data_IF_776741954409
#
_entry.id   IF_776741954409
#
_cell.length_a   1.000
_cell.length_b   1.000
_cell.length_c   1.000
_cell.angle_alpha   90.00
_cell.angle_beta   90.00
_cell.angle_gamma   90.00
#
_symmetry.space_group_name_H-M   'P 1'
#
loop_
_entity.id
_entity.type
_entity.pdbx_description
1 polymer ?
#
# COMPACT_ATOMS: atom_id res chain seq x y z
N UNK A 1 48.81 -6.19 35.99
CA UNK A 1 47.16 -7.06 36.37
C UNK A 1 46.65 -6.45 35.38
N UNK A 2 45.66 -5.16 35.18
CA UNK A 2 44.63 -4.49 34.40
C UNK A 2 44.69 -5.05 32.84
N UNK A 3 45.99 -4.76 32.30
CA UNK A 3 46.42 -5.07 30.95
C UNK A 3 45.86 -6.43 30.29
N UNK A 4 46.38 -7.64 31.35
CA UNK A 4 46.12 -9.24 31.81
C UNK A 4 44.93 -9.21 31.31
N UNK A 5 44.19 -8.65 32.26
CA UNK A 5 42.47 -8.90 32.56
C UNK A 5 41.90 -8.18 31.45
N UNK A 6 41.98 -7.30 30.59
CA UNK A 6 41.79 -7.02 29.39
C UNK A 6 41.92 -7.79 28.37
N UNK A 7 43.14 -8.23 28.11
CA UNK A 7 43.31 -8.79 27.04
C UNK A 7 42.82 -10.35 27.39
N UNK A 8 42.64 -11.27 28.77
CA UNK A 8 41.70 -12.29 28.60
C UNK A 8 39.96 -11.78 28.38
N UNK A 9 39.72 -10.80 28.63
CA UNK A 9 38.10 -10.34 28.56
C UNK A 9 37.95 -10.42 27.13
N UNK A 10 38.86 -9.44 26.28
CA UNK A 10 38.95 -9.40 25.23
C UNK A 10 39.44 -10.73 24.00
N UNK A 11 39.97 -11.81 24.71
CA UNK A 11 40.14 -13.03 23.87
C UNK A 11 38.94 -14.14 23.80
N UNK A 12 38.41 -13.76 25.25
CA UNK A 12 36.80 -14.82 25.65
C UNK A 12 35.65 -13.84 24.82
N UNK A 13 35.53 -12.37 24.20
CA UNK A 13 34.70 -11.88 23.81
C UNK A 13 34.49 -12.43 22.14
N UNK A 14 36.29 -12.21 21.83
CA UNK A 14 36.11 -13.15 20.20
C UNK A 14 35.70 -14.36 20.22
N UNK A 15 36.00 -15.19 21.47
CA UNK A 15 35.68 -16.47 21.23
C UNK A 15 33.91 -16.88 21.47
N UNK A 16 33.51 -16.00 22.42
CA UNK A 16 32.60 -16.08 22.17
C UNK A 16 31.21 -15.36 20.68
N UNK A 17 32.21 -14.80 19.65
CA UNK A 17 32.06 -13.91 18.61
C UNK A 17 31.71 -15.15 17.67
N UNK A 18 33.02 -15.79 17.83
CA UNK A 18 32.87 -16.81 16.67
C UNK A 18 32.13 -17.91 16.81
N UNK A 19 31.72 -18.75 18.27
CA UNK A 19 31.17 -19.57 18.64
C UNK A 19 29.73 -19.45 18.59
N UNK A 20 29.29 -17.66 18.09
CA UNK A 20 27.50 -17.13 18.10
C UNK A 20 27.77 -17.20 16.47
N UNK A 21 28.65 -16.80 15.85
CA UNK A 21 28.92 -17.17 14.34
C UNK A 21 28.58 -18.40 13.87
N UNK A 22 29.21 -19.49 14.24
CA UNK A 22 29.57 -20.87 13.89
C UNK A 22 27.69 -21.38 14.75
N UNK A 23 27.56 -20.83 15.42
CA UNK A 23 25.93 -21.28 15.91
C UNK A 23 24.90 -20.73 14.99
N UNK A 24 25.17 -19.52 14.63
CA UNK A 24 24.03 -19.07 13.43
C UNK A 24 24.24 -19.12 12.10
N UNK A 25 25.14 -19.66 11.63
CA UNK A 25 25.65 -20.37 10.12
C UNK A 25 25.12 -22.22 10.47
N UNK A 26 25.35 -22.76 11.29
CA UNK A 26 24.98 -24.07 11.74
C UNK A 26 23.15 -24.20 12.00
N UNK A 27 22.83 -23.07 12.17
CA UNK A 27 20.96 -22.75 12.18
C UNK A 27 20.53 -22.46 11.06
N UNK A 28 20.73 -21.80 10.23
CA UNK A 28 20.64 -20.74 8.50
C UNK A 28 20.86 -22.70 7.80
N UNK A 29 22.02 -22.81 8.13
CA UNK A 29 21.95 -24.96 6.96
C UNK A 29 21.20 -26.12 7.73
N UNK A 30 20.83 -25.79 8.62
CA UNK A 30 19.61 -26.97 9.91
C UNK A 30 18.37 -26.35 8.90
N UNK A 31 17.93 -24.92 8.67
CA UNK A 31 16.84 -24.55 7.92
C UNK A 31 17.10 -24.56 6.97
N UNK A 32 17.72 -24.66 6.24
CA UNK A 32 17.75 -24.79 4.43
C UNK A 32 17.50 -26.19 4.40
N UNK A 33 17.59 -27.54 4.78
CA UNK A 33 17.71 -28.85 4.93
C UNK A 33 16.78 -28.88 5.51
N UNK A 34 15.64 -28.28 6.52
CA UNK A 34 14.24 -28.62 6.68
C UNK A 34 13.67 -28.21 5.38
N UNK A 35 13.80 -27.38 5.73
CA UNK A 35 13.21 -26.39 3.97
C UNK A 35 13.39 -27.16 2.95
N UNK A 36 14.12 -28.03 2.45
CA UNK A 36 13.96 -29.20 1.36
C UNK A 36 13.22 -30.25 1.80
N UNK A 37 13.42 -30.92 2.71
CA UNK A 37 12.75 -31.94 3.31
C UNK A 37 11.15 -31.43 2.82
N UNK A 38 10.95 -29.91 3.60
CA UNK A 38 9.27 -29.70 3.39
C UNK A 38 9.06 -29.79 2.04
N UNK A 39 9.62 -29.06 1.43
CA UNK A 39 9.38 -29.30 -0.31
C UNK A 39 9.09 -30.50 -0.60
N UNK A 40 10.35 -31.52 -0.65
CA UNK A 40 10.19 -33.05 -0.54
C UNK A 40 8.87 -33.63 -0.46
N UNK A 41 8.42 -33.75 1.24
CA UNK A 41 7.40 -34.27 1.77
C UNK A 41 5.69 -33.60 1.47
N UNK A 42 6.19 -32.53 1.01
CA UNK A 42 4.75 -31.56 0.78
C UNK A 42 4.80 -30.40 -0.13
N UNK A 43 5.25 -30.41 -1.76
CA UNK A 43 5.57 -30.05 -2.46
C UNK A 43 4.15 -28.82 -2.59
N UNK A 44 2.65 -29.27 -2.85
CA UNK A 44 2.02 -28.52 -3.08
C UNK A 44 1.65 -27.53 -1.59
N UNK A 45 1.73 -27.95 -0.55
CA UNK A 45 1.32 -27.01 0.08
C UNK A 45 3.01 -25.73 0.40
N UNK A 46 4.57 -26.21 0.30
CA UNK A 46 5.14 -25.48 -0.18
C UNK A 46 5.13 -24.51 -1.07
N UNK A 47 4.85 -24.94 -2.32
CA UNK A 47 4.51 -24.16 -3.62
C UNK A 47 3.32 -23.01 -3.08
N UNK A 48 2.14 -23.59 -2.27
CA UNK A 48 1.35 -22.74 -2.11
C UNK A 48 1.62 -21.63 -1.03
N UNK A 49 2.54 -21.24 -0.22
CA UNK A 49 3.14 -20.83 0.55
C UNK A 49 4.17 -19.58 0.13
N UNK A 50 5.01 -20.49 -0.79
CA UNK A 50 6.03 -19.87 -1.57
C UNK A 50 5.55 -18.64 -2.60
N UNK A 51 4.14 -19.11 -2.77
CA UNK A 51 3.60 -18.31 -3.94
C UNK A 51 2.84 -17.20 -2.97
N UNK A 52 2.27 -18.04 -1.97
CA UNK A 52 1.80 -16.41 -1.12
C UNK A 52 2.55 -15.81 -0.64
N UNK A 53 4.01 -15.73 -0.42
CA UNK A 53 5.05 -15.31 0.03
C UNK A 53 5.46 -14.43 -1.38
N UNK A 54 5.98 -15.08 -2.52
CA UNK A 54 6.02 -14.21 -3.72
C UNK A 54 5.07 -13.12 -4.01
N UNK A 55 3.92 -13.29 -3.89
CA UNK A 55 2.88 -12.78 -4.27
C UNK A 55 2.55 -11.33 -3.39
N UNK A 56 2.88 -11.60 -2.19
CA UNK A 56 2.87 -10.52 -1.20
C UNK A 56 4.02 -9.51 -1.72
N UNK A 57 5.20 -10.09 -1.83
CA UNK A 57 6.39 -9.56 -2.40
C UNK A 57 5.93 -8.58 -3.51
N UNK A 58 5.14 -9.72 -4.73
CA UNK A 58 5.48 -8.60 -5.87
C UNK A 58 4.12 -7.44 -5.83
N UNK A 59 3.43 -7.70 -4.44
CA UNK A 59 2.05 -6.47 -4.40
C UNK A 59 2.68 -5.25 -3.64
N UNK A 60 3.41 -5.68 -2.66
CA UNK A 60 3.87 -4.30 -2.09
C UNK A 60 5.00 -3.67 -3.18
N UNK A 61 5.74 -4.07 -3.85
CA UNK A 61 6.37 -3.65 -4.90
C UNK A 61 5.98 -2.94 -6.18
N UNK A 62 4.33 -3.27 -6.45
CA UNK A 62 3.30 -2.69 -6.97
C UNK A 62 2.17 -2.05 -6.90
N UNK A 63 2.47 -1.43 -5.30
CA UNK A 63 1.66 -0.76 -4.87
C UNK A 63 1.19 0.87 -5.33
N UNK A 64 0.22 1.36 -5.86
CA UNK A 64 0.65 2.58 -6.69
C UNK A 64 0.75 3.92 -5.51
N UNK A 65 1.13 4.50 -5.84
CA UNK A 65 1.60 6.11 -4.79
C UNK A 65 0.20 6.86 -4.96
N UNK A 66 0.50 8.15 -4.18
CA UNK A 66 -0.21 8.91 -4.75
C UNK A 66 -0.22 9.93 -5.95
N UNK A 67 1.18 10.24 -6.27
CA UNK A 67 1.21 10.42 -7.88
C UNK A 67 0.58 9.92 -8.98
N UNK A 68 0.57 8.66 -8.87
CA UNK A 68 0.29 7.69 -10.02
C UNK A 68 -1.22 7.56 -9.72
N UNK A 69 -2.21 8.21 -8.49
CA UNK A 69 -3.70 8.37 -8.73
C UNK A 69 -3.83 9.91 -9.53
N UNK A 70 -3.51 10.96 -8.99
CA UNK A 70 -3.22 11.68 -9.48
C UNK A 70 -2.88 11.99 -11.17
N UNK A 71 -2.01 11.17 -11.68
CA UNK A 71 -1.55 11.06 -12.83
C UNK A 71 -2.79 10.08 -14.08
N UNK A 72 -3.64 9.33 -13.06
CA UNK A 72 -4.84 8.45 -13.57
C UNK A 72 -6.21 9.43 -13.54
N UNK A 73 -5.93 9.98 -12.65
CA UNK A 73 -7.22 11.29 -12.40
C UNK A 73 -7.14 12.23 -13.63
N UNK A 74 -5.87 12.57 -14.06
CA UNK A 74 -6.22 13.89 -15.07
C UNK A 74 -5.80 12.95 -16.04
N UNK A 75 -6.00 12.12 -16.59
CA UNK A 75 -5.92 10.87 -17.62
C UNK A 75 -7.53 10.60 -17.79
N UNK A 76 -8.75 9.84 -16.74
CA UNK A 76 -9.70 10.14 -16.84
C UNK A 76 -10.43 11.18 -17.21
N UNK A 77 -9.81 12.48 -16.98
CA UNK A 77 -10.43 14.03 -16.60
C UNK A 77 -10.18 14.13 -18.40
N UNK A 78 -8.93 13.80 -18.82
CA UNK A 78 -9.01 14.27 -20.18
C UNK A 78 -9.55 13.16 -21.04
N UNK A 79 -9.97 11.94 -20.77
CA UNK A 79 -11.21 10.79 -21.66
C UNK A 79 -12.23 11.69 -21.60
N UNK A 80 -12.87 11.67 -20.70
CA UNK A 80 -13.80 12.12 -20.28
C UNK A 80 -14.55 13.73 -21.66
N UNK A 81 -12.78 14.41 -21.20
CA UNK A 81 -13.22 15.81 -21.90
C UNK A 81 -13.13 15.89 -23.15
N UNK A 82 -12.76 14.77 -24.23
CA UNK A 82 -12.94 13.99 -25.50
C UNK A 82 -14.36 13.64 -26.02
N UNK A 83 -15.09 13.41 -24.63
CA UNK A 83 -16.55 13.07 -25.79
C UNK A 83 -17.33 13.89 -24.99
N UNK A 84 -18.00 14.30 -26.50
CA UNK A 84 -19.51 15.54 -26.30
C UNK A 84 -20.41 14.93 -24.91
N UNK A 85 -21.12 16.45 -24.28
CA UNK A 85 -21.87 15.99 -23.50
C UNK A 85 -23.37 15.02 -23.30
N UNK A 86 -23.86 15.28 -25.02
CA UNK A 86 -24.75 14.59 -24.88
C UNK A 86 -24.63 12.58 -25.19
N UNK A 87 -23.20 12.49 -24.82
CA UNK A 87 -22.95 10.86 -25.73
C UNK A 87 -22.50 10.67 -23.93
N UNK A 88 -21.82 11.37 -23.16
CA UNK A 88 -21.19 11.04 -22.14
C UNK A 88 -21.74 10.55 -21.18
N UNK A 89 -21.65 9.37 -20.18
CA UNK A 89 -21.90 8.81 -19.40
C UNK A 89 -21.70 9.63 -17.82
N UNK A 90 -23.05 10.60 -16.98
CA UNK A 90 -22.89 10.97 -16.19
C UNK A 90 -22.31 10.35 -14.77
N UNK A 91 -22.61 9.46 -14.91
CA UNK A 91 -21.69 8.51 -13.75
C UNK A 91 -20.42 8.39 -13.65
N UNK A 92 -19.36 8.30 -14.26
CA UNK A 92 -18.14 8.55 -14.31
C UNK A 92 -17.82 9.81 -14.45
N UNK A 93 -18.56 10.70 -15.11
CA UNK A 93 -18.16 12.36 -15.03
C UNK A 93 -18.44 12.74 -13.86
N UNK A 94 -19.80 12.66 -13.17
CA UNK A 94 -19.71 13.46 -11.78
C UNK A 94 -18.71 12.52 -10.71
N UNK A 95 -18.31 11.33 -10.75
CA UNK A 95 -17.69 10.84 -10.28
C UNK A 95 -15.89 11.71 -10.40
N UNK A 96 -15.32 11.72 -11.01
CA UNK A 96 -14.26 12.44 -11.71
C UNK A 96 -13.85 13.62 -11.01
N UNK A 97 -15.34 14.42 -11.68
CA UNK A 97 -15.42 16.24 -11.06
C UNK A 97 -15.30 15.80 -9.65
N UNK A 98 -16.19 15.38 -8.57
CA UNK A 98 -16.16 15.11 -6.91
C UNK A 98 -15.05 15.17 -6.65
N UNK A 99 -13.90 14.07 -7.34
CA UNK A 99 -12.72 13.48 -7.23
C UNK A 99 -11.47 15.01 -7.01
N UNK A 100 -11.70 16.23 -8.45
CA UNK A 100 -11.13 16.77 -8.55
C UNK A 100 -11.49 17.99 -7.65
N UNK A 101 -12.60 18.03 -7.01
CA UNK A 101 -12.98 19.23 -5.96
C UNK A 101 -12.42 18.92 -5.23
N UNK A 102 -12.16 17.71 -4.39
CA UNK A 102 -11.57 17.14 -3.11
C UNK A 102 -10.05 17.60 -3.17
N UNK A 103 -9.53 17.44 -4.65
CA UNK A 103 -7.80 17.53 -5.01
C UNK A 103 -7.45 18.61 -4.79
N UNK A 104 -8.23 20.01 -5.61
CA UNK A 104 -8.71 21.04 -5.53
C UNK A 104 -8.40 21.98 -4.11
N UNK A 105 -9.32 21.26 -3.33
CA UNK A 105 -9.35 21.77 -1.74
C UNK A 105 -8.67 21.22 -0.94
N UNK A 106 -7.78 20.18 -0.90
CA UNK A 106 -6.76 20.03 -0.19
C UNK A 106 -6.86 18.74 0.49
N UNK A 107 -8.35 18.01 0.44
CA UNK A 107 -9.21 17.23 1.50
C UNK A 107 -8.68 15.87 0.99
N UNK A 108 -8.28 15.50 -0.08
CA UNK A 108 -7.97 14.23 -0.39
C UNK A 108 -6.46 13.56 0.57
N UNK A 109 -6.42 12.13 0.92
CA UNK A 109 -5.20 11.50 2.13
C UNK A 109 -5.29 10.30 1.10
N UNK A 110 -3.50 10.00 0.76
CA UNK A 110 -3.59 8.88 0.54
C UNK A 110 -2.70 8.15 2.12
N UNK A 111 -3.44 7.02 2.22
CA UNK A 111 -2.27 5.76 3.24
C UNK A 111 -2.13 4.78 2.31
N UNK A 112 -0.70 4.47 2.51
CA UNK A 112 0.36 3.14 2.40
C UNK A 112 -0.24 1.79 3.13
N UNK A 113 -0.61 0.83 3.32
CA UNK A 113 -1.31 -0.42 3.87
C UNK A 113 -0.36 -1.90 3.87
N UNK A 114 0.98 -1.32 2.95
CA UNK A 114 1.77 -2.25 2.84
C UNK A 114 1.67 -2.91 1.27
N UNK A 115 0.58 -3.96 1.45
CA UNK A 115 0.41 -4.58 0.03
C UNK A 115 -0.86 -4.06 -0.63
N UNK A 116 -1.24 -2.89 -0.13
CA UNK A 116 -2.29 -2.14 -1.24
C UNK A 116 -2.09 -0.84 -0.44
N UNK A 117 -2.84 0.18 -1.19
CA UNK A 117 -3.20 1.72 -0.77
C UNK A 117 -4.34 1.85 -0.92
N UNK A 118 -5.07 2.85 -0.13
CA UNK A 118 -6.17 3.62 0.34
C UNK A 118 -6.14 5.20 -0.05
N UNK A 119 -7.07 5.97 -0.72
CA UNK A 119 -7.14 7.09 -1.06
C UNK A 119 -8.46 7.30 -0.31
N UNK A 120 -8.52 8.12 1.09
CA UNK A 120 -10.22 8.86 1.48
C UNK A 120 -10.08 9.94 1.56
N UNK A 121 -11.54 10.66 1.87
CA UNK A 121 -11.29 12.24 1.77
C UNK A 121 -11.28 12.42 2.91
N UNK A 122 -10.74 13.99 3.83
CA UNK A 122 -11.08 14.37 5.01
C UNK A 122 -11.31 15.56 4.92
N UNK A 123 -12.67 15.69 6.01
CA UNK A 123 -13.39 16.96 6.20
C UNK A 123 -12.82 18.64 6.14
N UNK A 124 -11.39 18.72 6.43
CA UNK A 124 -10.67 19.75 6.25
C UNK A 124 -9.14 19.29 5.25
N UNK A 125 -8.89 20.66 5.14
CA UNK A 125 -7.92 20.35 4.26
C UNK A 125 -6.44 20.26 5.21
N UNK A 126 -5.09 20.12 4.90
CA UNK A 126 -3.73 19.48 5.67
C UNK A 126 -3.31 20.61 5.96
N UNK A 127 -3.44 21.75 6.21
CA UNK A 127 -2.80 23.02 5.83
C UNK A 127 -3.64 23.83 7.02
N UNK A 128 -5.22 23.04 7.35
CA UNK A 128 -6.16 23.90 8.16
C UNK A 128 -5.91 23.90 9.32
N UNK A 129 -5.69 25.15 9.80
CA UNK A 129 -5.61 25.28 11.44
C UNK A 129 -6.85 26.14 12.60
N UNK A 130 -7.73 25.99 12.05
CA UNK A 130 -8.81 25.96 12.75
C UNK A 130 -9.02 25.45 13.09
N UNK A 131 -9.46 25.91 15.00
CA UNK A 131 -10.12 24.96 15.81
C UNK A 131 -10.98 23.73 15.84
N UNK A 132 -12.44 23.76 14.96
CA UNK A 132 -12.41 22.65 14.11
C UNK A 132 -12.26 21.84 13.82
N UNK A 133 -10.81 21.80 13.16
CA UNK A 133 -9.82 20.77 12.35
C UNK A 133 -9.30 20.27 12.96
N UNK A 134 -8.61 20.71 14.24
CA UNK A 134 -8.16 20.30 15.65
C UNK A 134 -8.76 18.97 16.34
N UNK A 135 -9.94 20.17 16.62
CA UNK A 135 -10.83 19.23 17.43
C UNK A 135 -10.89 17.62 17.77
N UNK A 136 -10.48 17.26 17.97
CA UNK A 136 -10.47 15.76 18.50
C UNK A 136 -11.67 14.59 18.06
N UNK A 137 -13.00 15.67 18.98
CA UNK A 137 -14.67 15.09 18.41
C UNK A 137 -15.06 15.37 17.27
N UNK A 138 -13.97 16.27 16.36
CA UNK A 138 -14.84 16.15 15.15
C UNK A 138 -14.08 15.07 14.05
N UNK A 139 -13.29 14.90 14.26
CA UNK A 139 -12.47 13.35 13.80
C UNK A 139 -13.40 12.73 13.70
N UNK A 140 -13.33 12.12 12.17
CA UNK A 140 -13.89 10.86 12.07
C UNK A 140 -13.99 9.76 12.56
N UNK A 141 -15.26 8.80 13.03
CA UNK A 141 -14.90 7.83 13.43
C UNK A 141 -14.80 6.66 12.69
N UNK A 142 -14.33 5.50 13.55
CA UNK A 142 -13.60 4.11 12.98
C UNK A 142 -14.93 3.63 11.70
N UNK A 143 -16.59 3.72 12.44
CA UNK A 143 -17.21 3.60 11.75
C UNK A 143 -17.86 4.13 10.58
N UNK A 144 -17.60 5.40 10.31
CA UNK A 144 -17.52 6.42 9.17
C UNK A 144 -16.52 6.24 8.27
N UNK A 145 -15.29 5.25 8.54
CA UNK A 145 -14.24 5.50 7.63
C UNK A 145 -14.33 4.80 6.24
N UNK A 146 -15.33 3.75 6.45
CA UNK A 146 -15.90 3.10 5.20
C UNK A 146 -16.21 3.94 3.99
N UNK A 147 -17.29 4.44 4.35
CA UNK A 147 -18.05 5.64 3.29
C UNK A 147 -17.19 6.60 2.98
N UNK A 148 -15.78 6.94 3.70
CA UNK A 148 -14.81 7.71 3.14
C UNK A 148 -13.81 7.41 1.86
N UNK A 149 -14.08 6.29 2.33
CA UNK A 149 -12.95 5.57 0.95
C UNK A 149 -13.14 5.92 -0.30
N UNK A 150 -12.35 6.71 -0.95
CA UNK A 150 -12.50 7.00 -2.51
C UNK A 150 -11.99 5.55 -3.50
N UNK A 151 -10.97 5.33 -3.45
CA UNK A 151 -10.23 4.42 -3.70
C UNK A 151 -9.41 3.23 -3.52
N UNK A 152 -9.31 2.18 -4.48
CA UNK A 152 -8.17 1.16 -3.09
C UNK A 152 -7.05 1.04 -4.38
N UNK A 153 -6.12 0.83 -4.36
CA UNK A 153 -4.67 0.60 -5.14
C UNK A 153 -3.75 -0.29 -5.06
N UNK A 154 -3.66 -1.10 -5.95
CA UNK A 154 -3.22 -2.56 -5.19
C UNK A 154 -2.54 -3.03 -7.00
N UNK A 155 -1.74 -3.95 -7.01
CA UNK A 155 -1.10 -4.45 -8.49
C UNK A 155 -1.19 -3.17 -9.36
N UNK A 156 -0.26 -2.35 -8.84
CA UNK A 156 0.09 -0.98 -9.87
C UNK A 156 -1.71 0.07 -10.36
N UNK A 157 -3.06 -0.50 -10.06
CA UNK A 157 -3.83 -0.04 -10.94
C UNK A 157 -4.37 0.30 -9.26
N UNK A 158 -5.49 1.75 -9.65
CA UNK A 158 -6.66 2.17 -8.89
C UNK A 158 -8.09 1.75 -9.28
N UNK A 159 -8.73 0.63 -8.70
CA UNK A 159 -9.74 0.04 -9.27
C UNK A 159 -10.88 0.35 -9.33
N UNK A 160 -11.32 1.51 -8.01
CA UNK A 160 -12.87 2.13 -8.11
C UNK A 160 -12.73 3.64 -9.53
N UNK A 161 -11.69 3.76 -9.79
CA UNK A 161 -11.08 4.71 -10.53
C UNK A 161 -11.25 3.98 -12.34
N UNK A 162 -10.99 2.72 -12.52
CA UNK A 162 -10.81 1.78 -13.64
C UNK A 162 -12.01 1.19 -13.80
N UNK A 163 -12.97 0.77 -12.85
CA UNK A 163 -14.20 0.49 -12.96
C UNK A 163 -15.02 1.30 -13.56
N UNK A 164 -15.32 2.72 -12.44
CA UNK A 164 -16.18 3.40 -13.22
C UNK A 164 -15.88 4.31 -14.51
N UNK A 165 -14.81 4.33 -14.94
CA UNK A 165 -14.28 4.53 -16.48
C UNK A 165 -14.21 3.91 -17.23
N UNK A 166 -14.96 2.38 -16.91
CA UNK A 166 -15.22 1.56 -18.10
C UNK A 166 -15.84 1.52 -19.54
N UNK A 167 -17.19 1.99 -19.01
CA UNK A 167 -18.32 2.36 -20.06
C UNK A 167 -18.13 4.21 -20.19
N UNK A 168 -17.19 5.06 -20.05
CA UNK A 168 -17.42 6.43 -20.06
C UNK A 168 -18.29 7.04 -21.16
N UNK A 169 -17.90 6.70 -22.34
CA UNK A 169 -18.14 6.95 -23.59
C UNK A 169 -19.75 6.54 -23.79
N UNK A 170 -20.64 5.59 -23.18
CA UNK A 170 -22.15 5.10 -23.22
C UNK A 170 -23.04 5.98 -22.37
N UNK A 171 -23.98 6.97 -23.05
CA UNK A 171 -24.93 7.65 -22.51
C UNK A 171 -25.88 6.27 -22.18
N UNK A 172 -26.98 5.88 -20.60
CA UNK A 172 -27.70 4.94 -20.88
C UNK A 172 -29.04 5.56 -20.69
N UNK A 173 -29.15 6.88 -20.12
CA UNK A 173 -30.25 7.59 -20.56
C UNK A 173 -30.83 8.01 -21.88
N UNK A 174 -30.28 7.76 -22.51
CA UNK A 174 -30.60 8.11 -24.26
C UNK A 174 -31.33 7.03 -24.67
#
# INVERSE_FOLDING_TARGET
KILAAVKARFSKLNQSLKDSIKRTVDDYKAAASDTAENIKSRPARSLLNTAAFCGAIYLYKTVPEEQNFHASLVEASNDLLLVGDAIRNPVPDNHVQKIMQYTTKGMLRYRHFGVFSVIYFSDYDRDERTYLSQCKYTNPTWTELPSRVLDIGCMGKWWKLRWVMTDFDVNFEE
#
